data_IF_840825217459
#
_entry.id   IF_840825217459
#
_cell.length_a   1.000
_cell.length_b   1.000
_cell.length_c   1.000
_cell.angle_alpha   90.00
_cell.angle_beta   90.00
_cell.angle_gamma   90.00
#
_symmetry.space_group_name_H-M   'P 1'
#
loop_
_entity.id
_entity.type
_entity.pdbx_description
1 polymer ?
#
# COMPACT_ATOMS: atom_id res chain seq x y z
N UNK A 1 -6.44 7.37 5.47
CA UNK A 1 -4.89 7.13 5.19
C UNK A 1 -4.83 6.04 4.39
N UNK A 2 -5.42 5.13 4.90
CA UNK A 2 -5.50 3.48 4.11
C UNK A 2 -6.30 4.24 2.36
N UNK A 3 -7.09 4.47 2.42
CA UNK A 3 -8.56 5.00 1.45
C UNK A 3 -7.65 5.66 0.26
N UNK A 4 -6.51 6.57 1.18
CA UNK A 4 -6.06 7.59 0.05
C UNK A 4 -4.93 7.05 -0.63
N UNK A 5 -4.28 5.68 -0.18
CA UNK A 5 -2.98 4.98 -0.57
C UNK A 5 -3.72 4.04 -1.84
N UNK A 6 -5.31 3.93 -1.14
CA UNK A 6 -5.93 2.55 -1.93
C UNK A 6 -6.11 3.31 -3.39
N UNK A 7 -6.89 4.82 -2.75
CA UNK A 7 -7.38 5.55 -4.50
C UNK A 7 -6.09 5.92 -5.10
N UNK A 8 -5.13 6.13 -4.79
CA UNK A 8 -3.22 6.65 -5.78
C UNK A 8 -3.37 5.21 -6.17
N UNK A 9 -3.42 4.01 -6.02
CA UNK A 9 -2.89 2.44 -6.28
C UNK A 9 -3.95 2.09 -7.37
N UNK A 10 -5.17 2.29 -7.15
CA UNK A 10 -6.25 1.38 -7.48
C UNK A 10 -6.93 2.73 -8.85
N UNK A 11 -7.51 3.51 -8.36
CA UNK A 11 -8.43 4.74 -8.35
C UNK A 11 -7.19 5.63 -9.57
N UNK A 12 -6.87 5.48 -9.33
CA UNK A 12 -5.31 6.79 -10.29
C UNK A 12 -5.52 6.05 -11.88
N UNK A 13 -5.69 4.63 -12.17
CA UNK A 13 -5.46 4.01 -13.35
C UNK A 13 -6.54 4.25 -14.12
N UNK A 14 -7.74 4.52 -13.37
CA UNK A 14 -9.52 3.78 -14.15
C UNK A 14 -10.57 4.87 -13.64
N UNK A 15 -9.88 6.29 -14.49
CA UNK A 15 -11.09 7.26 -13.63
C UNK A 15 -12.21 7.34 -14.33
N UNK A 16 -13.00 6.51 -14.73
CA UNK A 16 -14.10 6.66 -15.32
C UNK A 16 -15.11 5.20 -14.94
N UNK A 17 -15.04 4.40 -13.38
CA UNK A 17 -16.27 3.41 -13.35
C UNK A 17 -16.54 3.64 -12.10
N UNK A 18 -17.90 3.99 -12.27
CA UNK A 18 -18.80 3.95 -11.07
C UNK A 18 -18.41 2.68 -10.15
N UNK A 19 -18.94 2.86 -8.63
CA UNK A 19 -18.57 2.01 -7.68
C UNK A 19 -17.59 1.24 -7.14
N UNK A 20 -16.86 1.51 -6.42
CA UNK A 20 -15.36 1.01 -5.92
C UNK A 20 -15.88 -0.43 -5.15
N UNK A 21 -17.08 -0.80 -5.21
CA UNK A 21 -17.73 -2.45 -4.74
C UNK A 21 -17.51 -3.52 -5.73
N UNK A 22 -17.96 -3.02 -7.20
CA UNK A 22 -17.61 -3.38 -8.63
C UNK A 22 -16.12 -3.32 -8.76
N UNK A 23 -15.65 -2.21 -8.92
CA UNK A 23 -14.27 -2.39 -9.33
C UNK A 23 -13.24 -3.48 -8.27
N UNK A 24 -13.79 -3.48 -6.81
CA UNK A 24 -13.39 -4.70 -6.25
C UNK A 24 -13.47 -6.31 -6.85
N UNK A 25 -14.85 -6.32 -7.14
CA UNK A 25 -15.46 -7.72 -8.18
C UNK A 25 -14.72 -7.94 -9.04
N UNK A 26 -14.41 -7.27 -10.08
CA UNK A 26 -14.10 -6.60 -11.32
C UNK A 26 -12.77 -6.83 -11.78
N UNK A 27 -11.54 -6.38 -10.66
CA UNK A 27 -10.34 -6.73 -10.22
C UNK A 27 -10.35 -8.26 -10.05
N UNK A 28 -11.56 -9.30 -9.62
CA UNK A 28 -11.05 -10.50 -9.13
C UNK A 28 -11.52 -11.14 -10.83
N UNK A 29 -12.66 -10.60 -10.65
CA UNK A 29 -12.96 -11.19 -12.33
C UNK A 29 -12.23 -11.11 -13.49
N UNK A 30 -12.12 -9.87 -13.66
CA UNK A 30 -10.79 -9.75 -14.60
C UNK A 30 -9.30 -10.59 -14.73
N UNK A 31 -9.12 -11.39 -13.47
CA UNK A 31 -7.95 -12.12 -13.28
C UNK A 31 -6.67 -10.78 -13.32
N UNK A 32 -6.37 -9.59 -13.07
CA UNK A 32 -5.56 -9.12 -12.23
C UNK A 32 -5.77 -8.90 -10.50
N UNK A 33 -6.34 -9.22 -10.29
CA UNK A 33 -6.03 -9.76 -9.18
C UNK A 33 -5.45 -11.32 -9.10
N UNK A 34 -3.68 -11.74 -9.11
CA UNK A 34 -3.56 -12.65 -9.20
C UNK A 34 -4.07 -14.36 -9.00
N UNK A 35 -4.74 -14.98 -9.40
CA UNK A 35 -5.32 -16.36 -8.65
C UNK A 35 -3.80 -17.02 -9.06
N UNK A 36 -3.16 -16.91 -9.18
CA UNK A 36 -1.68 -17.45 -8.48
C UNK A 36 -0.33 -16.38 -8.75
N UNK A 37 0.57 -16.83 -8.37
CA UNK A 37 1.64 -16.18 -8.12
C UNK A 37 2.76 -15.78 -9.76
N UNK A 38 2.28 -16.26 -10.75
CA UNK A 38 3.26 -16.28 -11.64
C UNK A 38 2.63 -15.49 -12.71
N UNK A 39 1.29 -14.94 -12.34
CA UNK A 39 0.56 -13.44 -13.30
C UNK A 39 1.19 -12.34 -13.14
N UNK A 40 1.68 -11.96 -11.91
CA UNK A 40 2.48 -10.63 -11.35
C UNK A 40 3.34 -9.91 -12.52
N UNK A 41 2.61 -8.69 -12.27
CA UNK A 41 3.53 -7.63 -13.23
C UNK A 41 4.76 -7.91 -12.66
N UNK A 42 5.69 -7.64 -13.81
CA UNK A 42 7.29 -7.92 -13.90
C UNK A 42 8.02 -7.12 -12.62
N UNK A 43 8.94 -7.79 -11.81
CA UNK A 43 10.04 -7.61 -11.28
C UNK A 43 11.11 -6.50 -11.43
N UNK A 44 10.16 -5.53 -11.84
CA UNK A 44 11.52 -4.23 -12.12
C UNK A 44 12.12 -4.00 -11.27
N UNK A 45 13.37 -5.01 -11.57
CA UNK A 45 15.08 -4.41 -10.48
C UNK A 45 15.08 -3.90 -9.21
N UNK A 46 14.56 -5.42 -8.70
CA UNK A 46 14.82 -5.31 -6.57
C UNK A 46 15.30 -6.53 -6.27
N UNK A 47 15.72 -6.22 -5.12
CA UNK A 47 15.60 -7.56 -4.62
C UNK A 47 14.32 -8.07 -4.50
N UNK A 48 13.75 -9.69 -4.58
CA UNK A 48 12.61 -10.18 -4.27
C UNK A 48 11.88 -9.48 -2.92
N UNK A 49 12.65 -9.18 -2.10
CA UNK A 49 12.14 -8.20 -0.82
C UNK A 49 11.38 -6.93 -1.32
N UNK A 50 11.73 -6.22 -1.89
CA UNK A 50 11.43 -5.07 -2.52
C UNK A 50 10.21 -5.17 -3.36
N UNK A 51 9.80 -6.29 -4.08
CA UNK A 51 8.41 -6.27 -4.99
C UNK A 51 7.33 -6.08 -3.75
N UNK A 52 6.44 -4.91 -4.49
CA UNK A 52 5.61 -4.43 -3.94
C UNK A 52 4.04 -5.89 -4.58
N UNK A 53 3.32 -6.24 -3.56
CA UNK A 53 2.03 -7.06 -3.89
C UNK A 53 0.95 -6.31 -3.27
N UNK A 54 0.16 -6.99 -4.46
CA UNK A 54 -1.76 -6.68 -3.59
C UNK A 54 -2.42 -5.44 -4.55
N UNK A 55 -3.31 -4.28 -3.94
CA UNK A 55 -3.94 -3.62 -4.33
C UNK A 55 -3.60 -2.56 -3.46
N UNK A 56 -2.41 -2.30 -2.30
CA UNK A 56 -2.20 -1.29 -2.12
C UNK A 56 -0.56 -1.48 -2.24
N UNK A 57 -0.06 -2.41 -3.00
CA UNK A 57 1.40 -2.09 -3.14
C UNK A 57 2.08 -2.12 -1.90
N UNK A 58 2.31 -3.00 -1.20
CA UNK A 58 3.10 -2.92 -0.10
C UNK A 58 3.74 -4.05 -0.34
N UNK A 59 5.08 -4.10 0.19
CA UNK A 59 6.78 -4.50 -0.13
C UNK A 59 6.45 -6.14 1.07
N UNK A 60 6.96 -7.17 0.57
CA UNK A 60 7.44 -8.49 1.52
C UNK A 60 8.35 -7.98 3.03
N UNK A 61 9.21 -7.16 2.56
CA UNK A 61 9.85 -6.97 3.62
C UNK A 61 9.59 -5.65 4.72
N UNK A 62 8.15 -4.91 4.44
CA UNK A 62 7.24 -4.19 5.25
C UNK A 62 6.36 -5.17 5.53
N UNK A 63 5.35 -6.14 4.67
CA UNK A 63 4.50 -6.93 5.30
C UNK A 63 5.43 -8.10 6.57
N UNK A 64 6.79 -8.13 6.54
CA UNK A 64 7.51 -8.99 7.11
C UNK A 64 7.31 -8.37 8.23
N UNK A 65 7.52 -7.07 8.35
CA UNK A 65 7.87 -6.08 9.57
C UNK A 65 6.45 -6.34 10.39
N UNK A 66 5.02 -6.20 9.54
CA UNK A 66 3.92 -5.52 10.76
C UNK A 66 3.77 -7.68 11.15
N UNK A 67 4.39 -8.42 10.29
CA UNK A 67 3.65 -10.01 10.69
C UNK A 67 5.00 -10.51 12.03
N UNK A 68 5.94 -9.70 12.24
CA UNK A 68 6.66 -9.62 13.20
C UNK A 68 7.92 -10.84 12.89
N UNK A 69 7.91 -10.89 11.77
CA UNK A 69 9.11 -11.67 10.89
C UNK A 69 10.30 -10.87 11.20
N UNK A 70 11.98 -11.87 10.91
CA UNK A 70 12.65 -10.91 10.80
C UNK A 70 12.81 -10.70 9.07
N UNK A 71 12.78 -9.53 8.73
CA UNK A 71 12.95 -9.48 7.16
C UNK A 71 14.23 -9.42 6.43
N UNK A 72 15.07 -9.76 7.26
CA UNK A 72 16.86 -10.24 6.91
C UNK A 72 17.00 -11.80 6.73
N UNK A 73 16.35 -12.52 7.27
CA UNK A 73 16.27 -13.44 7.53
C UNK A 73 14.93 -14.52 7.04
N UNK A 74 14.35 -14.03 6.36
CA UNK A 74 13.08 -14.81 5.78
C UNK A 74 13.18 -16.43 4.84
N UNK A 75 12.95 -17.40 5.70
CA UNK A 75 12.40 -18.56 4.73
C UNK A 75 11.87 -18.00 3.68
N UNK A 76 11.55 -19.37 2.78
CA UNK A 76 11.28 -19.43 1.60
C UNK A 76 9.23 -19.39 1.95
N UNK A 77 9.49 -20.93 2.84
CA UNK A 77 7.67 -20.81 3.52
C UNK A 77 7.24 -19.55 3.65
N UNK A 78 8.14 -18.75 4.78
CA UNK A 78 7.23 -17.22 5.40
C UNK A 78 7.40 -16.49 4.10
N UNK A 79 8.21 -16.37 3.45
CA UNK A 79 8.14 -15.84 2.07
C UNK A 79 7.26 -15.85 1.13
N UNK A 80 6.46 -16.96 0.93
CA UNK A 80 5.93 -17.31 0.35
C UNK A 80 4.25 -17.13 0.75
N UNK A 81 4.15 -17.80 2.23
CA UNK A 81 2.87 -16.82 3.13
C UNK A 81 2.59 -15.41 2.93
N UNK A 82 3.90 -14.39 3.39
CA UNK A 82 3.13 -12.84 2.84
C UNK A 82 2.81 -12.89 1.63
N UNK A 83 3.55 -13.10 0.90
CA UNK A 83 3.08 -12.70 -0.81
C UNK A 83 1.49 -13.57 -0.64
N UNK A 84 1.56 -14.40 -0.52
CA UNK A 84 0.17 -14.88 -0.71
C UNK A 84 -0.88 -13.97 0.15
N UNK A 85 -0.24 -13.35 1.52
CA UNK A 85 -1.29 -12.91 2.33
C UNK A 85 -1.71 -11.27 1.74
N UNK A 86 -0.38 -10.39 1.44
CA UNK A 86 -0.71 -9.75 0.46
C UNK A 86 -1.44 -9.72 -0.98
N UNK A 87 -1.68 -10.82 -1.46
CA UNK A 87 -2.62 -10.83 -2.80
C UNK A 87 -3.79 -11.52 -2.43
N UNK A 88 -3.98 -11.98 -1.23
CA UNK A 88 -5.91 -11.15 -0.38
C UNK A 88 -5.87 -9.46 -0.51
N UNK A 89 -7.11 -9.30 -1.02
CA UNK A 89 -7.30 -7.76 -0.56
C UNK A 89 -7.65 -7.52 0.72
N UNK A 90 -8.35 -8.80 1.35
CA UNK A 90 -8.73 -8.51 2.72
C UNK A 90 -7.50 -8.27 3.56
N UNK A 91 -7.08 -8.99 3.45
CA UNK A 91 -5.38 -9.27 4.08
C UNK A 91 -4.72 -8.07 4.09
N UNK A 92 -4.31 -7.28 2.86
CA UNK A 92 -3.84 -6.51 2.13
C UNK A 92 -4.06 -5.09 2.70
N UNK A 93 -5.14 -5.01 2.75
CA UNK A 93 -5.84 -3.93 3.56
C UNK A 93 -5.09 -3.48 4.93
N UNK A 94 -5.58 -4.86 5.76
CA UNK A 94 -4.61 -4.78 7.14
C UNK A 94 -3.50 -4.18 7.74
N UNK A 95 -2.98 -5.18 6.16
CA UNK A 95 -1.16 -5.34 6.65
C UNK A 95 -0.81 -3.91 6.43
N UNK A 96 -1.51 -3.10 5.10
CA UNK A 96 -1.37 -1.43 4.88
C UNK A 96 -1.63 -0.65 5.91
N UNK A 97 -3.01 -1.23 6.69
CA UNK A 97 -3.19 -0.27 7.68
C UNK A 97 -2.23 -0.07 9.48
N UNK A 98 -1.87 -1.01 9.46
CA UNK A 98 -0.89 -1.72 10.48
C UNK A 98 0.68 -1.04 9.91
N UNK A 99 1.01 -1.13 8.86
CA UNK A 99 1.85 -0.86 8.18
C UNK A 99 1.78 0.83 8.29
N UNK A 100 1.06 1.81 8.03
CA UNK A 100 0.99 2.69 8.67
C UNK A 100 0.78 3.26 9.40
N UNK A 101 0.15 2.48 10.39
CA UNK A 101 0.19 2.70 11.79
C UNK A 101 2.16 2.64 12.37
N UNK A 102 2.80 1.71 12.30
CA UNK A 102 4.27 1.76 12.33
C UNK A 102 4.82 2.97 11.46
N UNK A 103 4.76 3.07 10.68
CA UNK A 103 4.99 4.53 9.78
C UNK A 103 4.77 5.71 10.84
N UNK A 104 3.39 5.99 11.55
CA UNK A 104 2.82 7.05 12.00
C UNK A 104 3.92 6.76 13.09
N UNK A 105 4.68 5.96 14.17
CA UNK A 105 5.11 5.64 15.34
C UNK A 105 6.49 6.62 15.23
N UNK A 106 6.93 5.60 13.89
CA UNK A 106 8.53 6.03 13.38
C UNK A 106 8.46 7.14 13.64
N UNK A 107 7.63 8.19 12.86
CA UNK A 107 7.77 9.37 12.29
C UNK A 107 7.20 10.56 13.56
N UNK A 108 7.35 10.06 14.90
CA UNK A 108 6.56 10.90 16.04
C UNK A 108 5.41 10.93 15.79
N UNK A 109 4.46 10.50 14.85
CA UNK A 109 2.88 11.04 15.06
C UNK A 109 2.06 9.84 15.63
N UNK A 110 2.67 8.85 16.56
CA UNK A 110 1.80 7.84 17.27
C UNK A 110 0.55 8.83 17.91
N UNK A 111 0.91 9.57 18.77
CA UNK A 111 -0.59 10.63 19.30
C UNK A 111 -1.04 11.25 18.38
N UNK A 112 -1.34 11.33 17.31
CA UNK A 112 -1.79 12.29 16.54
C UNK A 112 -3.28 11.65 15.68
N UNK A 113 -4.22 11.69 16.54
CA UNK A 113 -5.69 10.81 15.20
C UNK A 113 -5.64 10.97 13.67
N UNK A 114 -5.69 9.78 13.20
CA UNK A 114 -5.03 9.70 11.62
C UNK A 114 -6.91 11.30 10.91
N UNK A 115 -7.38 11.53 11.54
CA UNK A 115 -8.30 12.69 11.07
C UNK A 115 -7.83 13.88 11.12
N UNK A 116 -6.66 14.39 12.49
CA UNK A 116 -6.16 15.39 12.60
C UNK A 116 -4.95 15.61 12.29
N UNK A 117 -4.69 14.94 11.71
CA UNK A 117 -3.34 14.91 10.76
C UNK A 117 -3.02 15.98 10.00
N UNK A 118 -1.84 16.89 9.69
CA UNK A 118 -1.70 18.05 8.98
C UNK A 118 -1.82 17.49 7.80
N UNK A 119 -1.72 18.36 6.50
CA UNK A 119 -1.68 17.79 5.32
C UNK A 119 0.22 17.25 5.21
N UNK A 120 0.76 17.93 5.59
CA UNK A 120 2.52 17.59 5.30
C UNK A 120 2.23 16.23 6.15
N UNK A 121 1.96 16.01 7.18
CA UNK A 121 2.46 14.76 7.74
C UNK A 121 1.62 13.62 7.18
N UNK A 122 0.45 14.05 6.72
CA UNK A 122 0.01 12.58 5.68
C UNK A 122 1.11 12.57 4.18
N UNK A 123 1.44 13.69 3.62
CA UNK A 123 2.76 13.72 2.70
C UNK A 123 3.72 12.72 2.73
N UNK A 124 4.42 13.19 4.33
CA UNK A 124 5.30 12.68 4.70
C UNK A 124 5.35 11.09 4.99
N UNK A 125 3.88 10.38 5.69
CA UNK A 125 3.75 9.29 5.50
C UNK A 125 3.15 8.48 4.30
N UNK A 126 3.12 9.26 3.40
CA UNK A 126 2.24 8.74 2.16
C UNK A 126 4.18 8.47 1.36
N UNK A 127 4.94 9.06 1.54
CA UNK A 127 6.17 9.15 0.71
C UNK A 127 7.02 8.39 1.40
N UNK A 128 6.63 7.84 3.01
CA UNK A 128 7.45 7.10 3.36
C UNK A 128 6.89 5.06 3.20
N UNK A 129 5.63 5.24 2.79
CA UNK A 129 5.10 4.25 2.38
C UNK A 129 5.48 3.80 0.93
N UNK A 130 5.58 4.74 0.06
CA UNK A 130 5.83 4.64 -1.22
C UNK A 130 7.99 4.14 -1.75
N UNK A 131 8.33 5.31 -0.44
CA UNK A 131 10.04 4.74 -0.82
C UNK A 131 10.64 3.96 0.06
N UNK A 132 9.83 3.84 1.50
CA UNK A 132 10.38 3.01 2.08
C UNK A 132 11.66 4.06 2.62
N UNK A 133 13.32 3.23 2.78
CA UNK A 133 13.79 4.00 3.46
C UNK A 133 14.40 5.00 2.46
N UNK A 134 14.18 4.95 1.42
CA UNK A 134 14.72 6.21 0.43
C UNK A 134 13.47 7.26 0.02
N UNK A 135 12.52 7.36 1.13
CA UNK A 135 11.40 8.55 1.63
C UNK A 135 11.30 9.82 1.01
N UNK A 136 13.09 10.40 1.28
CA UNK A 136 13.47 11.55 1.34
C UNK A 136 13.48 12.30 0.06
N UNK A 137 13.79 10.90 -0.98
CA UNK A 137 14.00 10.95 -2.99
C UNK A 137 12.68 11.67 -3.44
N UNK A 138 13.44 12.67 -4.44
CA UNK A 138 12.57 13.51 -5.03
C UNK A 138 10.94 12.67 -5.95
N UNK A 139 10.95 11.09 -5.67
CA UNK A 139 10.10 10.16 -6.54
C UNK A 139 9.19 10.36 -5.06
N UNK A 140 9.57 9.75 -4.24
CA UNK A 140 8.78 9.43 -2.96
C UNK A 140 8.14 10.71 -2.41
N UNK A 141 8.77 12.14 -2.54
CA UNK A 141 8.11 13.09 -2.07
C UNK A 141 7.35 13.60 -3.11
N UNK A 142 7.41 13.32 -4.67
CA UNK A 142 6.38 13.67 -5.52
C UNK A 142 5.14 12.84 -5.32
N UNK A 143 5.17 11.65 -4.77
CA UNK A 143 4.36 10.66 -4.50
C UNK A 143 3.78 11.14 -3.33
N UNK A 144 4.15 11.46 -2.32
CA UNK A 144 3.91 12.29 -0.68
C UNK A 144 3.06 13.53 -1.51
N UNK A 145 3.64 13.80 -2.38
CA UNK A 145 2.22 15.31 -2.71
C UNK A 145 0.75 15.34 -3.46
N UNK A 146 1.26 14.09 -4.08
CA UNK A 146 -0.11 13.67 -5.17
C UNK A 146 -1.07 13.24 -4.37
N UNK A 147 -0.85 12.81 -2.84
CA UNK A 147 -1.60 12.43 -1.90
C UNK A 147 -2.62 13.30 -1.46
N UNK A 148 -2.61 14.31 -1.39
CA UNK A 148 -4.12 14.40 -0.79
C UNK A 148 -5.26 14.94 -1.84
N UNK A 149 -4.82 14.93 -3.25
CA UNK A 149 -5.54 15.16 -4.26
C UNK A 149 -6.37 13.89 -3.88
N UNK A 150 -5.71 12.70 -4.18
CA UNK A 150 -6.53 11.59 -3.91
C UNK A 150 -7.06 10.87 -2.05
N UNK A 151 -7.29 11.64 -1.54
CA UNK A 151 -7.76 11.35 -0.36
C UNK A 151 -9.18 12.43 -0.44
N UNK A 152 -9.28 13.13 -0.86
CA UNK A 152 -10.14 14.33 -0.88
C UNK A 152 -11.30 13.64 -2.15
N UNK A 153 -10.59 12.94 -3.14
CA UNK A 153 -11.47 12.41 -4.15
C UNK A 153 -12.02 11.37 -3.81
N UNK A 154 -11.50 10.48 -3.07
CA UNK A 154 -12.09 8.93 -2.30
C UNK A 154 -13.04 9.42 -1.30
N UNK A 155 -12.77 10.31 -0.21
CA UNK A 155 -13.82 10.76 0.54
C UNK A 155 -14.91 11.43 -0.45
N UNK A 156 -14.79 11.68 -1.55
CA UNK A 156 -16.22 12.48 -2.47
C UNK A 156 -16.31 11.05 -2.56
N UNK A 157 -15.91 9.91 -3.17
CA UNK A 157 -16.70 8.65 -3.51
C UNK A 157 -17.44 7.89 -1.89
N UNK A 158 -17.59 8.25 -1.20
CA UNK A 158 -17.81 7.31 -0.13
C UNK A 158 -18.95 8.15 0.60
N UNK A 159 -19.62 9.13 -0.39
CA UNK A 159 -20.70 10.19 0.24
C UNK A 159 -22.10 9.74 -0.58
#
# INVERSE_FOLDING_TARGET
MVAGIAWQEVGGQWGWMDDGVDTLRGLAEDGWLPGTPENLPSRLGGSPDETSFGPIAIQVRRAAEVLGYDPANLTDGQRDTIEAALQDPGQNIFLASEYLAMLKEESGFADVPAVQMTREQRQELAARHNGGPYWQDDQAQGYGRGFDRNLDDARSALK
#
